data_IF_914963568270
#
_entry.id   IF_914963568270
#
_cell.length_a   1.000
_cell.length_b   1.000
_cell.length_c   1.000
_cell.angle_alpha   90.00
_cell.angle_beta   90.00
_cell.angle_gamma   90.00
#
_symmetry.space_group_name_H-M   'P 1'
#
loop_
_entity.id
_entity.type
_entity.pdbx_description
1 polymer ?
#
# COMPACT_ATOMS: atom_id res chain seq x y z
N UNK A 1 10.55 -8.87 6.59
CA UNK A 1 9.15 -9.26 6.23
C UNK A 1 9.49 -9.46 4.49
N UNK A 2 9.19 -10.33 4.31
CA UNK A 2 9.19 -10.63 2.74
C UNK A 2 7.61 -10.54 2.08
N UNK A 3 7.81 -9.43 0.40
CA UNK A 3 6.34 -8.93 0.22
C UNK A 3 5.80 -10.81 -0.06
N UNK A 4 6.16 -11.71 -0.17
CA UNK A 4 5.06 -12.78 -0.57
C UNK A 4 4.35 -13.03 1.25
N UNK A 5 5.11 -12.63 2.38
CA UNK A 5 4.07 -12.87 3.28
C UNK A 5 3.28 -11.59 3.77
N UNK A 6 3.60 -10.27 3.69
CA UNK A 6 3.09 -9.08 4.44
C UNK A 6 1.58 -9.83 2.72
N UNK A 7 1.92 -10.21 1.60
CA UNK A 7 0.70 -10.45 0.33
C UNK A 7 -0.11 -11.33 0.96
N UNK A 8 0.29 -12.30 2.20
CA UNK A 8 -0.32 -13.47 2.69
C UNK A 8 -1.38 -13.08 3.53
N UNK A 9 -0.59 -12.21 4.56
CA UNK A 9 -1.02 -11.56 5.77
C UNK A 9 -2.55 -10.82 5.64
N UNK A 10 -2.15 -9.90 4.32
CA UNK A 10 -3.08 -8.61 4.38
C UNK A 10 -4.44 -9.10 3.10
N UNK A 11 -4.69 -10.20 2.45
CA UNK A 11 -5.12 -10.68 1.94
C UNK A 11 -5.29 -10.43 0.47
N UNK A 12 -3.96 -10.22 -0.20
CA UNK A 12 -3.70 -9.70 -1.45
C UNK A 12 -3.09 -10.51 -2.41
N UNK A 13 -3.02 -9.90 -3.57
CA UNK A 13 -1.56 -11.41 -4.40
C UNK A 13 -0.67 -10.26 -4.49
N UNK A 14 0.28 -10.90 -4.63
CA UNK A 14 1.45 -10.45 -4.32
C UNK A 14 2.36 -10.21 -6.10
N UNK A 15 1.40 -10.55 -6.97
CA UNK A 15 1.60 -9.69 -8.39
C UNK A 15 0.79 -8.24 -7.97
N UNK A 16 0.18 -8.20 -7.07
CA UNK A 16 -0.50 -6.71 -7.46
C UNK A 16 -0.10 -5.89 -6.44
N UNK A 17 1.20 -6.04 -5.34
CA UNK A 17 1.65 -5.37 -4.48
C UNK A 17 3.43 -5.18 -5.62
N UNK A 18 3.44 -6.37 -6.56
CA UNK A 18 4.91 -5.85 -7.34
C UNK A 18 4.14 -5.21 -8.49
N UNK A 19 2.93 -5.22 -8.79
CA UNK A 19 2.42 -4.13 -10.20
C UNK A 19 2.72 -2.73 -9.23
N UNK A 20 2.36 -2.97 -8.28
CA UNK A 20 2.43 -0.89 -7.04
C UNK A 20 3.91 -0.83 -7.06
N UNK A 21 4.81 -1.96 -6.26
CA UNK A 21 6.27 -1.69 -6.52
C UNK A 21 6.75 -1.25 -7.33
N UNK A 22 6.71 -1.59 -8.68
CA UNK A 22 7.32 -1.47 -9.86
C UNK A 22 6.46 -0.42 -10.39
N UNK A 23 5.54 0.35 -10.01
CA UNK A 23 4.84 1.71 -10.59
C UNK A 23 4.29 1.21 -11.82
N UNK A 24 3.63 -0.03 -11.77
CA UNK A 24 3.19 -0.63 -13.11
C UNK A 24 1.44 -0.15 -12.94
N UNK A 25 1.19 -0.64 -12.06
CA UNK A 25 0.04 0.20 -11.23
C UNK A 25 0.04 1.77 -11.08
N UNK A 26 -0.86 2.23 -11.87
CA UNK A 26 -1.04 3.78 -12.10
C UNK A 26 -1.67 4.35 -10.88
N UNK A 27 -2.71 3.58 -10.83
CA UNK A 27 -3.97 3.91 -9.37
C UNK A 27 -4.24 2.65 -8.86
N UNK A 28 -3.37 2.79 -7.79
CA UNK A 28 -3.64 1.96 -6.66
C UNK A 28 -5.13 2.50 -5.74
N UNK A 29 -6.01 1.29 -5.81
CA UNK A 29 -7.00 1.87 -4.95
C UNK A 29 -6.96 1.61 -3.33
N UNK A 30 -7.81 3.07 -3.01
CA UNK A 30 -7.62 3.10 -1.36
C UNK A 30 -8.09 1.45 -0.28
N UNK A 31 -8.65 0.94 -1.09
CA UNK A 31 -8.95 -1.14 -0.23
C UNK A 31 -7.48 -1.56 -0.75
N UNK A 32 -6.96 -1.52 -1.75
CA UNK A 32 -5.79 -2.12 -1.71
C UNK A 32 -4.63 -1.88 -0.53
N UNK A 33 -4.48 -0.65 -0.87
CA UNK A 33 -3.47 -0.16 0.25
C UNK A 33 -4.16 -0.68 2.05
N UNK A 34 -5.14 -0.49 1.50
CA UNK A 34 -5.70 -0.74 3.27
C UNK A 34 -5.69 -2.33 3.30
N UNK A 35 -5.74 -3.19 2.65
CA UNK A 35 -5.09 -4.83 2.23
C UNK A 35 -3.47 -5.02 2.90
N UNK A 36 -3.00 -4.46 1.96
CA UNK A 36 -1.40 -3.92 2.29
C UNK A 36 -1.29 -3.69 3.86
N UNK A 37 -1.76 -2.16 4.49
CA UNK A 37 -1.41 -2.06 5.83
C UNK A 37 -2.03 -2.91 6.68
N UNK A 38 -3.13 -4.15 6.59
CA UNK A 38 -3.44 -5.12 7.14
C UNK A 38 -2.28 -6.25 7.20
N UNK A 39 -1.77 -6.23 6.03
CA UNK A 39 -0.43 -7.46 5.68
C UNK A 39 0.76 -6.75 6.49
N UNK A 40 1.06 -5.53 6.82
CA UNK A 40 2.13 -5.31 7.09
C UNK A 40 1.72 -4.59 9.08
N UNK A 41 0.58 -4.65 9.18
CA UNK A 41 -0.08 -4.59 10.81
C UNK A 41 0.40 -3.22 11.39
N UNK A 42 -0.09 -1.96 10.51
CA UNK A 42 -0.12 -0.81 10.09
C UNK A 42 -1.76 -0.10 10.21
N UNK A 43 -1.71 0.87 10.82
CA UNK A 43 -3.04 1.80 10.37
C UNK A 43 -2.98 2.26 8.92
N UNK A 44 -3.97 2.43 8.29
CA UNK A 44 -4.25 3.40 7.08
C UNK A 44 -3.27 4.72 7.54
N UNK A 45 -3.77 5.35 8.64
CA UNK A 45 -3.28 6.52 9.41
C UNK A 45 -1.64 6.73 9.03
N UNK A 46 -1.03 5.51 9.82
CA UNK A 46 0.85 5.58 9.56
C UNK A 46 0.98 5.12 8.32
N UNK A 47 0.22 4.73 7.37
CA UNK A 47 0.69 4.30 5.86
C UNK A 47 0.72 6.07 5.12
N UNK A 48 -0.26 6.51 6.04
CA UNK A 48 -0.30 8.09 5.01
C UNK A 48 0.69 9.06 5.65
N UNK A 49 1.27 9.14 7.43
CA UNK A 49 2.17 9.73 7.66
C UNK A 49 3.71 10.10 7.28
N UNK A 50 3.16 10.20 6.06
CA UNK A 50 4.79 10.88 5.70
C UNK A 50 4.74 12.00 4.85
N UNK A 51 5.79 12.63 4.89
CA UNK A 51 5.38 14.10 4.16
C UNK A 51 5.13 14.17 2.46
N UNK A 52 5.02 13.16 1.70
CA UNK A 52 4.51 13.27 0.96
C UNK A 52 3.07 13.55 0.77
N UNK A 53 2.60 13.00 2.18
CA UNK A 53 0.77 13.40 1.99
C UNK A 53 0.97 15.21 3.05
N UNK A 54 1.60 15.22 3.81
CA UNK A 54 1.55 16.67 4.21
C UNK A 54 1.75 17.87 3.13
N UNK A 55 2.04 17.95 2.13
CA UNK A 55 2.07 18.64 1.52
C UNK A 55 0.49 18.81 0.81
N UNK A 56 -0.87 19.88 1.04
CA UNK A 56 -1.57 19.81 0.21
C UNK A 56 -1.17 19.99 -1.05
N UNK A 57 -1.57 19.05 -2.22
CA UNK A 57 -1.24 18.98 -3.61
C UNK A 57 -2.68 19.25 -4.21
N UNK A 58 -2.92 21.21 -3.94
CA UNK A 58 -4.11 21.85 -4.53
C UNK A 58 -3.59 22.05 -5.74
N UNK A 59 -3.74 21.34 -6.91
CA UNK A 59 -3.81 22.37 -8.02
C UNK A 59 -5.25 22.79 -8.64
#
# INVERSE_FOLDING_TARGET
MTVAQTAKLGGIRQSTISEILNGRSKHPKVSTIFQYCQGCNISLREFFDTPAFKTPQLK
#
